data_IF_511900862425
#
_entry.id   IF_511900862425
#
_cell.length_a   1.000
_cell.length_b   1.000
_cell.length_c   1.000
_cell.angle_alpha   90.00
_cell.angle_beta   90.00
_cell.angle_gamma   90.00
#
_symmetry.space_group_name_H-M   'P 1'
#
loop_
_entity.id
_entity.type
_entity.pdbx_description
1 polymer ?
#
# COMPACT_ATOMS: atom_id res chain seq x y z
N UNK A 1 -56.86 -40.69 -21.39
CA UNK A 1 -57.42 -40.76 -20.12
C UNK A 1 -56.27 -39.89 -19.53
N UNK A 2 -56.49 -38.41 -18.95
CA UNK A 2 -57.31 -37.89 -17.50
C UNK A 2 -56.73 -38.48 -16.41
N UNK A 3 -56.48 -37.63 -15.59
CA UNK A 3 -56.01 -36.15 -15.25
C UNK A 3 -55.95 -36.33 -13.53
N UNK A 4 -54.64 -35.62 -13.10
CA UNK A 4 -55.03 -34.65 -11.60
C UNK A 4 -55.10 -35.43 -10.74
N UNK A 5 -54.08 -34.96 -9.43
CA UNK A 5 -54.10 -33.93 -8.83
C UNK A 5 -53.61 -34.15 -7.39
N UNK A 6 -52.70 -33.37 -6.49
CA UNK A 6 -52.92 -32.82 -5.25
C UNK A 6 -51.96 -33.72 -4.52
N UNK A 7 -50.81 -32.67 -3.68
CA UNK A 7 -50.43 -32.34 -2.70
C UNK A 7 -50.48 -32.66 -1.48
N UNK A 8 -49.09 -32.89 -0.53
CA UNK A 8 -48.86 -31.97 0.41
C UNK A 8 -47.28 -31.69 0.91
N UNK A 9 -47.19 -30.64 1.00
CA UNK A 9 -46.64 -29.58 2.29
C UNK A 9 -45.51 -30.37 2.84
N UNK A 10 -44.48 -29.79 3.10
CA UNK A 10 -43.76 -28.91 3.79
C UNK A 10 -42.92 -29.11 5.15
N UNK A 11 -41.43 -29.14 5.02
CA UNK A 11 -41.04 -28.54 5.82
C UNK A 11 -39.80 -27.57 5.48
N UNK A 12 -39.95 -26.59 5.59
CA UNK A 12 -38.89 -25.34 6.07
C UNK A 12 -38.32 -25.78 7.02
N UNK A 13 -37.06 -25.21 7.40
CA UNK A 13 -35.78 -24.87 8.63
C UNK A 13 -34.88 -24.01 7.62
N UNK A 14 -34.36 -23.15 8.62
CA UNK A 14 -33.85 -21.77 8.19
C UNK A 14 -32.09 -21.89 8.43
N UNK A 15 -31.59 -21.36 7.46
CA UNK A 15 -30.14 -20.63 7.82
C UNK A 15 -30.03 -19.42 7.22
N UNK A 16 -30.35 -18.93 8.43
CA UNK A 16 -28.93 -17.10 8.63
C UNK A 16 -28.12 -17.26 9.21
N UNK A 17 -27.20 -16.75 8.78
CA UNK A 17 -25.70 -16.31 9.46
C UNK A 17 -24.76 -17.01 9.82
N UNK A 18 -23.84 -16.99 8.82
CA UNK A 18 -22.66 -16.73 8.77
C UNK A 18 -21.72 -16.80 7.76
N UNK A 19 -21.66 -15.44 7.11
CA UNK A 19 -20.86 -15.07 6.52
C UNK A 19 -19.78 -13.42 7.14
N UNK A 20 -19.55 -13.54 8.19
CA UNK A 20 -18.26 -12.87 8.74
C UNK A 20 -17.73 -13.58 9.36
N UNK A 21 -16.64 -14.10 9.37
CA UNK A 21 -15.30 -14.86 9.36
C UNK A 21 -14.44 -15.30 8.19
N UNK A 22 -13.74 -14.48 7.45
CA UNK A 22 -12.84 -14.72 6.59
C UNK A 22 -11.81 -13.98 5.88
N UNK A 23 -11.56 -13.21 7.17
CA UNK A 23 -10.45 -12.62 7.24
C UNK A 23 -9.98 -12.35 8.70
N UNK A 24 -9.30 -13.39 9.10
CA UNK A 24 -8.01 -14.02 10.18
C UNK A 24 -7.31 -15.14 10.32
N UNK A 25 -6.48 -14.73 10.65
CA UNK A 25 -5.30 -16.33 10.83
C UNK A 25 -5.49 -17.01 9.44
N UNK A 26 -4.35 -16.58 8.71
CA UNK A 26 -3.32 -17.09 8.03
C UNK A 26 -2.18 -17.76 8.92
N UNK A 27 -2.32 -18.87 9.96
CA UNK A 27 -1.27 -18.72 10.91
C UNK A 27 -0.29 -19.45 9.94
N UNK A 28 1.19 -18.64 9.75
CA UNK A 28 2.18 -19.36 9.33
C UNK A 28 2.73 -21.27 10.06
N UNK A 29 2.89 -22.04 9.62
CA UNK A 29 3.68 -23.20 10.46
C UNK A 29 4.88 -23.19 9.86
N UNK A 30 5.70 -23.01 10.58
CA UNK A 30 7.22 -23.01 10.28
C UNK A 30 7.68 -24.60 11.03
N UNK A 31 7.98 -25.23 10.47
CA UNK A 31 9.00 -26.37 11.61
C UNK A 31 10.05 -25.86 10.99
N UNK A 32 11.03 -26.05 12.06
CA UNK A 32 12.25 -26.19 12.64
C UNK A 32 12.42 -26.28 13.80
N UNK A 33 12.84 -27.45 14.13
CA UNK A 33 13.59 -28.09 15.51
C UNK A 33 14.91 -28.35 15.05
N UNK A 34 16.31 -27.03 15.66
CA UNK A 34 17.38 -27.05 15.83
C UNK A 34 17.66 -26.36 16.74
N UNK A 35 18.33 -26.19 17.82
CA UNK A 35 18.89 -25.69 19.13
C UNK A 35 19.81 -24.69 18.94
N UNK A 36 19.88 -23.62 19.64
CA UNK A 36 20.54 -22.99 19.10
C UNK A 36 21.88 -22.98 19.77
N UNK A 37 23.05 -22.89 19.35
CA UNK A 37 24.52 -22.53 19.98
C UNK A 37 24.45 -21.30 20.71
N UNK A 38 25.74 -20.93 21.64
CA UNK A 38 25.46 -20.26 23.14
C UNK A 38 26.03 -18.70 21.93
N UNK A 39 25.75 -17.93 22.97
CA UNK A 39 25.49 -16.51 22.54
C UNK A 39 26.53 -15.74 23.39
N UNK A 40 27.50 -15.46 22.91
CA UNK A 40 28.83 -14.80 23.27
C UNK A 40 28.59 -13.22 22.93
N UNK A 41 28.67 -12.40 24.01
CA UNK A 41 29.47 -11.20 24.87
C UNK A 41 28.64 -10.00 23.60
N UNK A 42 27.60 -9.23 24.42
CA UNK A 42 27.60 -7.88 23.61
C UNK A 42 27.82 -6.64 24.58
N UNK A 43 28.25 -5.70 23.76
CA UNK A 43 29.29 -4.58 24.02
C UNK A 43 28.23 -3.41 23.64
N UNK A 44 27.56 -2.88 24.19
CA UNK A 44 26.86 -1.45 23.48
C UNK A 44 26.24 -0.71 25.08
N UNK A 45 26.85 0.16 25.28
CA UNK A 45 26.70 0.86 26.24
C UNK A 45 25.57 2.09 25.91
N UNK A 46 25.04 2.23 25.11
CA UNK A 46 23.90 3.87 24.49
C UNK A 46 22.91 2.94 25.06
N UNK A 47 22.17 1.47 25.21
CA UNK A 47 20.74 1.14 25.53
C UNK A 47 20.80 0.96 26.37
N UNK A 48 21.57 0.64 27.33
CA UNK A 48 21.21 0.17 28.99
C UNK A 48 21.19 1.68 29.61
N UNK A 49 21.42 2.38 29.40
CA UNK A 49 21.52 4.09 29.92
C UNK A 49 19.81 4.36 29.86
N UNK A 50 18.89 4.23 28.68
CA UNK A 50 17.29 4.45 28.89
C UNK A 50 16.44 3.62 29.77
N UNK A 51 17.34 3.00 30.18
CA UNK A 51 16.31 1.75 31.31
C UNK A 51 16.61 2.17 33.01
N UNK A 52 17.59 2.67 33.43
CA UNK A 52 17.96 4.03 34.53
C UNK A 52 17.54 5.31 34.05
N UNK A 53 16.80 5.84 34.69
CA UNK A 53 15.90 6.87 34.48
C UNK A 53 16.87 8.05 35.08
N UNK A 54 18.17 8.07 34.30
CA UNK A 54 18.98 9.16 34.37
C UNK A 54 19.05 9.72 32.55
N UNK A 55 18.05 11.30 33.14
CA UNK A 55 18.87 12.17 31.54
C UNK A 55 19.71 12.64 31.70
N UNK A 56 20.48 11.77 30.06
CA UNK A 56 22.02 12.54 29.96
C UNK A 56 21.60 14.05 29.54
N UNK A 57 22.18 15.08 29.89
CA UNK A 57 23.19 16.00 29.80
C UNK A 57 24.15 15.35 29.05
N UNK A 58 25.01 15.50 27.73
CA UNK A 58 25.93 15.99 26.99
C UNK A 58 27.22 16.71 28.38
N UNK A 59 27.68 15.29 27.83
CA UNK A 59 29.42 15.13 29.00
C UNK A 59 29.52 14.44 30.09
N UNK A 60 29.58 13.36 30.42
CA UNK A 60 30.59 12.64 31.00
C UNK A 60 30.96 11.59 30.92
N UNK A 61 32.19 11.26 30.76
CA UNK A 61 32.91 9.68 30.35
C UNK A 61 32.64 9.24 31.77
N UNK A 62 32.26 8.17 32.62
CA UNK A 62 32.17 7.87 34.18
C UNK A 62 32.80 6.75 33.56
N UNK A 63 34.04 6.42 34.22
CA UNK A 63 34.57 5.10 34.27
C UNK A 63 33.79 4.08 35.22
N UNK A 64 32.44 3.78 34.81
CA UNK A 64 32.08 2.50 35.27
C UNK A 64 32.88 1.50 35.58
N UNK A 65 33.17 0.77 36.94
CA UNK A 65 33.99 -0.30 37.10
C UNK A 65 33.27 -1.76 36.09
N UNK A 66 34.40 -2.25 35.63
CA UNK A 66 34.05 -3.59 34.67
C UNK A 66 32.86 -4.23 35.26
N UNK A 67 32.96 -4.79 36.84
CA UNK A 67 32.32 -5.41 37.71
C UNK A 67 30.53 -5.07 37.79
N UNK A 68 30.17 -3.72 37.31
CA UNK A 68 28.84 -2.83 37.91
C UNK A 68 28.18 -2.83 35.89
N UNK A 69 29.08 -2.97 34.75
CA UNK A 69 28.69 -3.18 33.71
C UNK A 69 27.80 -4.56 33.64
N UNK A 70 26.45 -3.73 33.74
CA UNK A 70 24.81 -4.52 33.41
C UNK A 70 25.49 -4.79 32.42
N UNK A 71 25.04 -6.28 31.42
CA UNK A 71 24.74 -6.86 30.27
C UNK A 71 23.91 -7.10 29.61
N UNK A 72 22.80 -6.78 28.76
CA UNK A 72 21.49 -6.85 28.89
C UNK A 72 20.44 -5.65 29.36
N UNK A 73 18.94 -6.28 28.88
CA UNK A 73 18.04 -5.49 29.27
C UNK A 73 17.33 -6.08 30.39
N UNK A 74 16.44 -5.06 31.58
CA UNK A 74 16.57 -5.38 32.80
C UNK A 74 14.93 -5.98 32.00
N UNK A 75 14.76 -7.17 32.53
CA UNK A 75 13.25 -8.07 31.72
C UNK A 75 12.32 -6.75 33.11
N UNK A 76 12.41 -6.44 33.99
CA UNK A 76 11.07 -5.86 34.30
C UNK A 76 10.83 -4.51 33.78
N UNK A 77 11.47 -4.03 32.67
CA UNK A 77 11.34 -2.58 32.20
C UNK A 77 11.41 -2.80 30.91
N UNK A 78 11.56 -3.59 30.26
CA UNK A 78 11.39 -4.46 28.76
C UNK A 78 10.38 -3.90 28.81
N UNK A 79 10.07 -3.37 27.28
CA UNK A 79 8.23 -3.52 26.42
C UNK A 79 8.59 -4.25 24.87
N UNK A 80 8.04 -4.86 24.30
CA UNK A 80 8.56 -5.68 23.20
C UNK A 80 8.54 -4.94 22.42
N UNK A 81 8.41 -3.44 21.95
CA UNK A 81 8.99 -2.38 21.25
C UNK A 81 10.67 -2.24 21.66
N UNK A 82 11.11 -2.02 22.81
CA UNK A 82 12.47 -2.15 23.06
C UNK A 82 12.94 -3.82 22.61
N UNK A 83 12.49 -4.95 23.42
CA UNK A 83 12.89 -6.42 22.74
C UNK A 83 12.75 -6.54 21.27
N UNK A 84 11.90 -5.61 20.43
CA UNK A 84 11.82 -5.91 18.96
C UNK A 84 13.36 -5.39 18.70
N UNK A 85 13.62 -3.94 18.89
CA UNK A 85 14.63 -3.44 18.76
C UNK A 85 15.76 -3.68 18.73
N UNK A 86 16.18 -4.32 20.31
CA UNK A 86 17.30 -4.89 20.71
C UNK A 86 17.71 -6.50 19.66
N UNK A 87 16.52 -7.23 19.78
CA UNK A 87 16.94 -8.48 18.14
C UNK A 87 17.02 -8.02 17.31
N UNK A 88 16.13 -6.96 16.67
CA UNK A 88 16.95 -6.47 15.43
C UNK A 88 18.46 -6.16 14.86
N UNK A 89 18.62 -5.15 16.30
CA UNK A 89 19.86 -4.89 16.23
C UNK A 89 20.95 -6.25 15.99
N UNK A 90 20.44 -7.15 17.47
CA UNK A 90 21.54 -8.06 16.98
C UNK A 90 21.53 -8.98 15.89
N UNK A 91 20.68 -9.42 15.47
CA UNK A 91 20.29 -9.58 13.80
C UNK A 91 21.30 -9.19 12.87
N UNK A 92 21.22 -7.64 13.05
CA UNK A 92 21.91 -6.95 12.31
C UNK A 92 23.24 -7.15 11.76
N UNK A 93 24.32 -8.17 12.90
CA UNK A 93 24.89 -8.55 13.37
C UNK A 93 25.31 -9.45 12.28
N UNK A 94 24.40 -10.06 12.21
CA UNK A 94 24.45 -11.99 11.21
C UNK A 94 24.89 -11.09 9.79
N UNK A 95 25.59 -12.00 9.18
CA UNK A 95 26.08 -11.87 7.82
C UNK A 95 24.66 -12.43 6.86
N UNK A 96 23.91 -13.28 7.39
CA UNK A 96 23.03 -14.42 7.07
C UNK A 96 21.48 -13.29 6.96
N UNK A 97 21.09 -12.57 8.37
CA UNK A 97 20.42 -11.74 8.53
C UNK A 97 20.77 -10.38 7.36
N UNK A 98 21.61 -9.92 7.10
CA UNK A 98 21.74 -9.21 6.45
C UNK A 98 21.74 -9.24 4.91
N UNK A 99 21.95 -10.58 4.40
CA UNK A 99 21.77 -10.99 3.32
C UNK A 99 20.20 -11.35 3.02
N UNK A 100 19.36 -11.77 4.17
CA UNK A 100 18.25 -11.72 4.20
C UNK A 100 17.40 -10.41 3.62
N UNK A 101 17.97 -9.58 4.51
CA UNK A 101 17.75 -8.13 4.12
C UNK A 101 17.82 -7.50 3.15
N UNK A 102 19.17 -7.68 2.66
CA UNK A 102 19.24 -7.76 0.90
C UNK A 102 18.95 -8.21 -0.04
N UNK A 103 17.91 -7.78 -0.32
CA UNK A 103 17.18 -8.75 -1.41
C UNK A 103 17.27 -7.97 -2.89
N UNK A 104 17.82 -8.60 -3.46
CA UNK A 104 18.13 -7.39 -4.85
C UNK A 104 17.09 -7.19 -5.41
N UNK A 105 15.76 -7.58 -5.64
CA UNK A 105 14.61 -6.82 -5.94
C UNK A 105 13.99 -5.77 -5.60
N UNK A 106 14.58 -5.79 -4.63
CA UNK A 106 13.91 -4.41 -3.14
C UNK A 106 14.84 -3.47 -3.64
N UNK A 107 16.55 -3.95 -3.88
CA UNK A 107 17.67 -2.93 -4.11
C UNK A 107 17.54 -2.13 -5.47
N UNK A 108 16.82 -2.65 -6.33
CA UNK A 108 16.38 -2.46 -7.65
C UNK A 108 15.01 -1.80 -7.61
N UNK A 109 13.71 -1.97 -7.10
CA UNK A 109 13.04 -1.34 -7.00
C UNK A 109 12.95 0.03 -6.13
N UNK A 110 13.95 -0.10 -5.49
CA UNK A 110 14.35 1.20 -4.38
C UNK A 110 15.16 2.10 -5.81
N UNK A 111 16.26 1.64 -6.65
CA UNK A 111 16.67 2.38 -7.49
C UNK A 111 15.94 3.06 -8.47
N UNK A 112 14.79 2.50 -9.00
CA UNK A 112 13.71 2.97 -10.14
C UNK A 112 12.97 3.97 -9.24
N UNK A 113 12.30 3.65 -8.30
CA UNK A 113 12.16 4.79 -7.58
C UNK A 113 12.53 6.18 -6.86
N UNK A 114 13.94 5.57 -6.88
CA UNK A 114 14.76 6.84 -6.73
C UNK A 114 15.11 7.76 -7.74
N UNK A 115 15.26 7.15 -8.95
CA UNK A 115 15.94 7.65 -10.10
C UNK A 115 14.60 8.45 -10.58
N UNK A 116 13.07 7.78 -10.85
CA UNK A 116 11.89 8.64 -11.26
C UNK A 116 11.39 9.64 -10.22
N UNK A 117 11.52 9.51 -8.71
CA UNK A 117 11.59 10.72 -7.34
C UNK A 117 12.31 11.61 -7.91
N UNK A 118 13.26 11.37 -8.55
CA UNK A 118 14.48 12.48 -8.63
C UNK A 118 14.07 13.18 -9.69
N UNK A 119 13.59 12.73 -10.97
CA UNK A 119 13.11 13.13 -12.26
C UNK A 119 11.88 14.51 -11.44
N UNK A 120 11.26 13.93 -11.23
CA UNK A 120 9.67 14.53 -10.76
C UNK A 120 10.70 15.96 -9.61
N UNK A 121 11.11 15.07 -8.65
CA UNK A 121 11.24 16.40 -7.26
C UNK A 121 12.82 17.16 -7.46
N UNK A 122 13.35 17.10 -8.31
CA UNK A 122 14.77 17.35 -8.80
C UNK A 122 15.81 16.96 -7.95
N UNK A 123 15.54 16.22 -6.87
CA UNK A 123 16.40 15.60 -5.57
C UNK A 123 15.92 13.93 -5.37
N UNK A 124 17.32 13.56 -5.22
CA UNK A 124 16.86 12.11 -5.09
C UNK A 124 16.31 11.60 -3.86
N UNK A 125 15.27 11.11 -3.44
CA UNK A 125 15.53 10.81 -2.12
C UNK A 125 15.62 9.90 -1.37
N UNK A 126 16.24 9.99 -0.27
CA UNK A 126 16.62 8.90 0.70
C UNK A 126 15.90 7.56 0.86
N UNK A 127 16.16 6.47 0.39
CA UNK A 127 15.42 5.26 0.94
C UNK A 127 14.73 5.39 2.34
N UNK A 128 14.74 5.66 3.44
CA UNK A 128 14.19 5.57 4.71
C UNK A 128 12.89 7.02 4.36
N UNK A 129 13.32 8.14 3.34
CA UNK A 129 12.14 8.59 2.42
C UNK A 129 11.09 7.94 2.12
N UNK A 130 11.31 6.98 1.11
CA UNK A 130 10.82 6.30 0.15
C UNK A 130 10.19 4.95 1.81
N UNK A 131 10.39 4.44 2.21
CA UNK A 131 9.62 3.54 2.93
C UNK A 131 9.05 4.56 3.97
N UNK A 132 8.87 5.43 4.21
CA UNK A 132 8.31 6.66 5.22
C UNK A 132 6.92 7.09 4.10
N UNK A 133 7.17 7.37 2.61
CA UNK A 133 6.24 7.77 2.09
C UNK A 133 5.06 6.20 1.27
N UNK A 134 5.75 5.36 1.76
CA UNK A 134 4.75 4.10 1.17
C UNK A 134 3.33 4.08 2.21
N UNK A 135 3.81 4.69 3.68
CA UNK A 135 3.19 4.73 4.60
C UNK A 135 2.46 6.34 4.31
N UNK A 136 2.15 6.61 3.56
CA UNK A 136 1.63 8.68 3.46
C UNK A 136 -0.26 8.48 3.97
N UNK A 137 -0.17 9.25 4.65
CA UNK A 137 -1.52 9.27 5.50
C UNK A 137 -3.00 9.41 4.17
N UNK A 138 -2.04 9.81 3.22
CA UNK A 138 -3.38 10.05 1.64
C UNK A 138 -3.47 8.66 1.10
N UNK A 139 -2.56 7.93 2.11
CA UNK A 139 -2.55 6.37 0.70
C UNK A 139 -3.45 5.13 1.58
N UNK A 140 -4.21 4.11 1.65
CA UNK A 140 -5.14 3.83 2.43
C UNK A 140 -4.42 2.63 3.09
N UNK A 141 -4.80 2.08 3.62
CA UNK A 141 -3.80 1.11 4.83
C UNK A 141 -3.93 -0.28 3.67
N UNK A 142 -4.61 -0.22 2.90
CA UNK A 142 -4.28 -1.61 2.14
C UNK A 142 -4.03 -1.62 0.51
N UNK A 143 -3.59 -0.07 -0.04
CA UNK A 143 -2.62 0.00 -0.44
C UNK A 143 -1.35 0.32 -0.35
N UNK A 144 -1.13 0.80 1.08
CA UNK A 144 0.27 0.48 1.40
C UNK A 144 0.63 -0.61 1.58
N UNK A 145 -0.03 -1.60 2.03
CA UNK A 145 0.50 -2.69 2.10
C UNK A 145 0.97 -3.15 0.35
N UNK A 146 -0.22 -2.80 -0.24
CA UNK A 146 0.17 -2.93 -1.64
C UNK A 146 1.41 -2.82 -2.15
N UNK A 147 1.88 -1.88 -1.74
CA UNK A 147 3.17 -0.62 -2.22
C UNK A 147 4.19 -1.29 -1.82
N UNK A 148 4.01 -1.62 -0.26
CA UNK A 148 5.11 -2.11 0.27
C UNK A 148 5.55 -3.73 -0.08
N UNK A 149 4.43 -4.52 -0.55
CA UNK A 149 4.36 -5.97 -1.16
C UNK A 149 5.26 -5.91 -2.52
N UNK A 150 4.58 -4.44 -3.57
CA UNK A 150 5.58 -4.47 -4.81
C UNK A 150 6.78 -3.78 -4.46
N UNK A 151 7.14 -3.34 -3.74
CA UNK A 151 8.69 -2.34 -3.29
C UNK A 151 9.90 -4.03 -2.81
N UNK A 152 8.76 -5.11 -2.13
CA UNK A 152 9.44 -6.58 -1.91
C UNK A 152 9.71 -7.37 -3.01
N UNK A 153 8.88 -6.83 -3.80
CA UNK A 153 8.66 -8.40 -5.16
C UNK A 153 8.39 -9.79 -4.28
N UNK A 154 7.21 -8.95 -3.20
CA UNK A 154 6.99 -10.51 -2.78
C UNK A 154 5.42 -11.26 -3.16
N UNK A 155 4.84 -10.39 -3.93
CA UNK A 155 3.64 -11.09 -4.75
C UNK A 155 4.00 -12.58 -5.40
N UNK A 156 2.80 -12.76 -5.59
CA UNK A 156 3.41 -14.48 -6.29
C UNK A 156 2.45 -14.20 -7.84
N UNK A 157 3.29 -13.54 -8.58
CA UNK A 157 3.40 -13.45 -10.35
C UNK A 157 4.62 -13.83 -10.68
N UNK A 158 4.28 -14.50 -12.06
CA UNK A 158 5.21 -14.65 -12.85
C UNK A 158 6.19 -15.98 -12.58
N UNK A 159 7.27 -16.12 -12.38
CA UNK A 159 8.14 -17.22 -12.34
C UNK A 159 7.72 -18.21 -11.17
N UNK A 160 7.09 -17.39 -10.15
CA UNK A 160 6.39 -17.94 -8.70
C UNK A 160 5.70 -19.32 -8.92
N UNK A 161 5.05 -18.81 -10.30
CA UNK A 161 3.82 -20.31 -10.56
C UNK A 161 4.59 -21.65 -11.45
N UNK A 162 5.70 -20.82 -11.84
CA UNK A 162 5.92 -22.16 -12.76
C UNK A 162 6.73 -23.03 -11.70
N UNK A 163 6.96 -22.84 -10.73
CA UNK A 163 7.30 -23.96 -9.59
C UNK A 163 6.39 -24.72 -8.69
N UNK A 164 5.35 -24.46 -8.79
CA UNK A 164 3.77 -24.68 -8.92
C UNK A 164 3.08 -25.94 -9.47
N UNK A 165 2.97 -26.94 -9.05
CA UNK A 165 2.15 -28.38 -9.89
C UNK A 165 0.74 -27.76 -10.42
N UNK A 166 0.25 -27.87 -11.41
CA UNK A 166 -1.31 -27.83 -11.89
C UNK A 166 -1.01 -25.90 -12.03
N UNK A 167 -0.54 -24.81 -11.42
CA UNK A 167 -0.71 -23.53 -12.01
C UNK A 167 0.30 -22.95 -12.77
N UNK A 168 1.63 -23.81 -13.86
CA UNK A 168 2.60 -22.97 -14.42
C UNK A 168 2.26 -22.19 -15.53
N UNK A 169 0.79 -22.15 -16.23
CA UNK A 169 -0.29 -21.65 -16.60
C UNK A 169 -0.32 -20.33 -16.26
N UNK A 170 0.27 -19.84 -14.64
CA UNK A 170 -0.89 -18.62 -14.31
C UNK A 170 1.32 -17.47 -14.18
N UNK A 171 2.10 -18.38 -14.71
CA UNK A 171 3.43 -17.44 -14.98
C UNK A 171 3.74 -16.55 -16.01
N UNK A 172 2.69 -16.73 -17.17
CA UNK A 172 2.68 -15.89 -18.38
C UNK A 172 1.26 -15.07 -18.55
N UNK A 173 1.24 -14.31 -19.13
CA UNK A 173 -0.13 -13.29 -19.13
C UNK A 173 -0.92 -14.21 -20.38
N UNK A 174 -2.34 -14.48 -19.68
CA UNK A 174 -3.10 -15.39 -20.49
C UNK A 174 -3.69 -14.40 -21.79
N UNK A 175 -3.79 -13.27 -21.77
CA UNK A 175 -3.18 -12.47 -23.09
C UNK A 175 -2.90 -11.87 -23.74
N UNK A 176 -1.52 -11.32 -23.32
CA UNK A 176 -0.51 -10.99 -23.87
C UNK A 176 0.68 -12.23 -24.51
N UNK A 177 0.27 -13.59 -23.52
CA UNK A 177 1.42 -14.62 -24.01
C UNK A 177 2.85 -14.34 -23.83
N UNK A 178 2.93 -13.32 -22.68
CA UNK A 178 4.30 -12.95 -22.29
C UNK A 178 4.71 -13.30 -20.71
N UNK A 179 5.94 -13.10 -20.08
CA UNK A 179 6.04 -13.38 -18.53
C UNK A 179 5.47 -12.30 -17.87
N UNK A 180 4.51 -12.90 -17.10
CA UNK A 180 3.91 -12.04 -16.19
C UNK A 180 4.41 -11.43 -15.28
N UNK A 181 5.17 -10.54 -15.25
CA UNK A 181 5.74 -9.40 -13.93
C UNK A 181 4.69 -8.23 -13.13
N UNK A 182 4.85 -7.76 -12.43
CA UNK A 182 4.13 -6.72 -11.54
C UNK A 182 3.60 -5.50 -12.51
N UNK A 183 5.48 -4.98 -13.33
CA UNK A 183 5.52 -4.38 -13.96
C UNK A 183 4.66 -4.27 -15.50
N UNK A 184 4.56 -5.39 -15.54
CA UNK A 184 3.74 -6.05 -16.78
C UNK A 184 2.21 -5.68 -16.61
N UNK A 185 1.74 -6.34 -15.71
CA UNK A 185 0.76 -6.49 -14.86
C UNK A 185 0.29 -4.59 -14.79
N UNK A 186 1.15 -3.66 -13.99
CA UNK A 186 0.36 -2.73 -13.93
C UNK A 186 0.73 -1.47 -15.04
N UNK A 187 1.22 -1.33 -16.31
CA UNK A 187 2.07 -0.64 -17.28
C UNK A 187 1.79 -1.06 -18.60
N UNK A 188 2.05 -2.24 -19.19
CA UNK A 188 2.55 -3.01 -19.98
C UNK A 188 1.26 -3.95 -20.98
N UNK A 189 0.17 -4.33 -19.26
CA UNK A 189 -0.46 -5.74 -20.32
C UNK A 189 -1.93 -5.31 -21.15
N UNK A 190 -1.73 -5.60 -21.80
CA UNK A 190 -3.04 -5.91 -23.41
C UNK A 190 -4.19 -5.74 -22.89
N UNK A 191 -4.49 -6.26 -21.92
CA UNK A 191 -6.01 -6.96 -21.00
C UNK A 191 -6.88 -5.43 -20.90
N UNK A 192 -8.45 -5.82 -21.13
CA UNK A 192 -9.33 -4.88 -20.84
C UNK A 192 -9.03 -4.53 -19.49
N UNK A 193 -8.63 -2.84 -19.23
CA UNK A 193 -8.70 -2.48 -17.89
C UNK A 193 -7.31 -1.64 -17.66
N UNK A 194 -6.27 -2.15 -18.14
CA UNK A 194 -4.97 -1.57 -17.77
C UNK A 194 -4.90 0.15 -18.41
N UNK A 195 -5.09 0.15 -19.62
CA UNK A 195 -4.83 1.19 -20.28
C UNK A 195 -5.69 2.19 -20.20
N UNK A 196 -6.96 1.78 -20.05
CA UNK A 196 -8.04 2.34 -19.72
C UNK A 196 -8.35 2.92 -18.10
N UNK A 197 -7.75 2.44 -17.00
CA UNK A 197 -7.58 3.09 -15.96
C UNK A 197 -6.33 4.28 -15.85
N UNK A 198 -5.89 3.65 -16.34
CA UNK A 198 -4.25 4.99 -16.73
C UNK A 198 -5.55 6.05 -17.74
N UNK A 199 -6.04 6.28 -18.75
CA UNK A 199 -6.00 6.99 -19.35
C UNK A 199 -7.57 7.35 -18.42
N UNK A 200 -8.51 6.91 -17.75
CA UNK A 200 -9.09 7.96 -16.73
C UNK A 200 -8.36 8.50 -16.04
N UNK A 201 -7.20 8.03 -15.33
CA UNK A 201 -6.28 8.72 -14.62
C UNK A 201 -5.83 10.34 -14.84
N UNK A 202 -5.39 10.07 -15.81
CA UNK A 202 -4.85 11.17 -17.13
C UNK A 202 -6.06 12.23 -17.18
N UNK A 203 -7.26 11.48 -17.55
CA UNK A 203 -8.23 12.16 -17.91
C UNK A 203 -9.07 13.01 -16.86
N UNK A 204 -9.13 12.76 -15.69
CA UNK A 204 -8.57 13.50 -14.55
C UNK A 204 -7.99 14.43 -14.38
N UNK A 205 -6.99 14.23 -14.48
CA UNK A 205 -5.32 15.12 -14.18
C UNK A 205 -5.30 16.55 -15.40
N UNK A 206 -6.40 16.39 -16.16
CA UNK A 206 -6.33 17.45 -17.36
C UNK A 206 -6.47 18.76 -16.75
N UNK A 207 -7.41 18.47 -15.86
CA UNK A 207 -7.80 19.63 -15.07
C UNK A 207 -7.15 20.41 -14.05
N UNK A 208 -5.97 19.90 -13.89
CA UNK A 208 -5.01 20.54 -12.97
C UNK A 208 -3.67 21.59 -13.74
N UNK A 209 -2.88 22.63 -13.42
CA UNK A 209 -2.28 22.93 -13.94
C UNK A 209 -0.83 22.37 -14.35
N UNK A 210 -0.60 21.93 -13.66
CA UNK A 210 0.89 20.89 -13.55
C UNK A 210 1.08 19.72 -14.66
N UNK A 211 1.82 19.63 -15.06
CA UNK A 211 2.45 18.71 -16.20
C UNK A 211 1.61 17.18 -15.68
N UNK A 212 1.43 16.33 -16.20
CA UNK A 212 0.55 14.82 -16.32
C UNK A 212 1.93 14.05 -16.06
N UNK A 213 2.62 13.51 -15.03
CA UNK A 213 3.46 12.66 -15.06
C UNK A 213 3.21 10.73 -15.04
N UNK A 214 3.82 10.75 -16.59
CA UNK A 214 3.06 9.17 -16.59
C UNK A 214 3.47 8.25 -15.52
N UNK A 215 2.72 7.48 -15.65
CA UNK A 215 2.88 6.36 -14.59
C UNK A 215 4.40 5.32 -15.07
N UNK A 216 5.23 4.99 -14.60
CA UNK A 216 6.10 4.38 -14.46
C UNK A 216 6.28 3.50 -13.36
N UNK A 217 6.91 2.38 -13.04
CA UNK A 217 6.65 1.30 -12.54
C UNK A 217 8.09 1.91 -10.96
N UNK A 218 8.56 3.12 -11.16
CA UNK A 218 9.26 3.84 -10.28
C UNK A 218 8.48 5.34 -9.39
N UNK A 219 7.44 5.60 -10.40
CA UNK A 219 6.87 6.29 -10.28
C UNK A 219 5.16 5.63 -9.31
N UNK A 220 4.72 4.78 -9.69
CA UNK A 220 4.24 4.15 -8.66
C UNK A 220 4.53 3.93 -6.93
N UNK A 221 5.84 3.43 -7.02
CA UNK A 221 6.88 2.74 -6.13
C UNK A 221 6.97 4.01 -5.41
N UNK A 222 7.04 5.26 -5.95
CA UNK A 222 7.31 6.16 -5.39
C UNK A 222 6.42 7.41 -5.44
N UNK A 223 5.23 7.45 -5.63
CA UNK A 223 4.31 8.00 -5.37
C UNK A 223 4.10 8.92 -4.20
N UNK A 224 3.64 8.08 -3.01
CA UNK A 224 4.28 8.97 -1.63
C UNK A 224 4.92 9.63 -1.48
N UNK A 225 6.42 9.78 -2.28
CA UNK A 225 7.49 10.67 -1.96
C UNK A 225 7.16 11.77 -2.46
N UNK A 226 7.22 11.81 -4.25
CA UNK A 226 6.83 12.94 -4.78
C UNK A 226 5.97 14.00 -4.31
N UNK A 227 6.68 14.88 -5.04
CA UNK A 227 6.19 16.06 -4.34
C UNK A 227 6.27 17.41 -5.47
N UNK A 228 5.36 17.54 -6.45
CA UNK A 228 5.23 18.49 -7.42
C UNK A 228 5.56 19.72 -7.37
N UNK A 229 5.93 20.79 -8.24
CA UNK A 229 6.16 21.94 -8.10
C UNK A 229 6.10 22.56 -9.68
N UNK A 230 6.13 23.99 -9.27
CA UNK A 230 5.67 24.70 -10.33
C UNK A 230 7.05 25.18 -11.31
N UNK A 231 6.67 26.08 -12.49
CA UNK A 231 7.89 26.18 -12.99
C UNK A 231 8.94 26.97 -12.33
N UNK A 232 8.54 27.58 -11.34
CA UNK A 232 9.45 28.52 -10.32
C UNK A 232 10.23 27.83 -9.30
N UNK A 233 9.59 26.41 -8.96
CA UNK A 233 9.72 25.14 -7.90
C UNK A 233 9.04 25.52 -6.59
N UNK A 234 8.08 26.58 -6.72
CA UNK A 234 7.14 26.38 -5.47
C UNK A 234 6.52 24.88 -5.94
N UNK A 235 6.52 24.47 -4.20
CA UNK A 235 5.62 22.95 -3.87
C UNK A 235 4.04 23.65 -4.37
N UNK A 236 3.45 22.63 -5.09
CA UNK A 236 2.62 22.11 -5.59
C UNK A 236 1.63 21.23 -4.20
N UNK A 237 0.93 21.69 -3.05
CA UNK A 237 0.37 20.48 -2.54
C UNK A 237 -0.86 19.40 -2.31
N UNK A 238 -1.61 20.80 -3.02
CA UNK A 238 -3.08 20.15 -3.34
C UNK A 238 -2.76 18.67 -4.82
N UNK A 239 -1.91 19.22 -5.95
CA UNK A 239 -1.83 18.38 -7.00
C UNK A 239 -0.99 17.26 -6.36
N UNK A 240 0.09 17.75 -5.41
CA UNK A 240 0.78 16.34 -5.15
C UNK A 240 -0.21 15.32 -4.19
N UNK A 241 -1.12 15.63 -3.50
CA UNK A 241 -1.96 14.86 -2.84
C UNK A 241 -3.20 14.20 -3.63
N UNK A 242 -3.19 14.71 -5.03
CA UNK A 242 -4.22 14.34 -6.19
C UNK A 242 -3.49 13.03 -6.58
N UNK A 243 -1.85 13.39 -7.38
CA UNK A 243 -0.99 12.45 -7.97
C UNK A 243 -0.93 11.15 -7.17
N UNK A 244 -0.59 11.52 -5.75
CA UNK A 244 -0.52 10.22 -4.92
C UNK A 244 -1.92 9.40 -4.87
N UNK A 245 -3.04 9.94 -4.70
CA UNK A 245 -4.11 9.22 -4.93
C UNK A 245 -4.30 8.59 -6.22
N UNK A 246 -4.31 9.59 -7.18
CA UNK A 246 -4.80 8.89 -8.53
C UNK A 246 -4.05 7.56 -8.79
N UNK A 247 -2.41 7.91 -8.69
CA UNK A 247 -1.00 6.78 -8.64
C UNK A 247 -1.59 5.48 -8.20
N UNK A 248 -1.58 5.55 -6.87
CA UNK A 248 -1.85 4.15 -5.76
C UNK A 248 -3.50 3.83 -6.26
N UNK A 249 -4.29 4.70 -6.11
CA UNK A 249 -5.87 3.72 -6.49
C UNK A 249 -5.97 3.11 -8.07
N UNK A 250 -5.47 3.81 -9.07
CA UNK A 250 -5.23 3.07 -10.14
C UNK A 250 -4.50 1.82 -10.51
N UNK A 251 -2.97 2.20 -9.95
CA UNK A 251 -2.22 0.50 -9.88
C UNK A 251 -2.46 -0.13 -8.95
N UNK A 252 -3.63 -0.21 -7.70
CA UNK A 252 -3.74 -1.01 -7.00
C UNK A 252 -5.47 -1.52 -7.68
N UNK A 253 -6.22 -0.58 -8.19
CA UNK A 253 -7.35 -1.42 -8.96
C UNK A 253 -7.19 -2.16 -10.09
N UNK A 254 -5.89 -1.68 -10.88
CA UNK A 254 -5.50 -2.83 -12.19
C UNK A 254 -4.58 -4.24 -11.25
N UNK A 255 -3.80 -3.79 -10.50
CA UNK A 255 -3.90 -5.38 -9.92
C UNK A 255 -5.37 -6.55 -9.42
N UNK A 256 -5.92 -5.56 -8.72
CA UNK A 256 -7.52 -5.97 -7.69
C UNK A 256 -7.64 -6.82 -9.43
N UNK A 257 -8.00 -6.31 -10.57
CA UNK A 257 -8.45 -6.47 -11.76
C UNK A 257 -7.91 -7.95 -12.43
N UNK A 258 -6.61 -7.69 -12.37
CA UNK A 258 -5.75 -9.23 -12.55
C UNK A 258 -5.94 -10.11 -11.23
N UNK A 259 -6.13 -10.09 -10.40
CA UNK A 259 -6.02 -11.36 -9.16
C UNK A 259 -7.58 -11.74 -9.61
N UNK A 260 -8.49 -11.13 -9.79
CA UNK A 260 -9.99 -11.60 -10.38
C UNK A 260 -10.10 -12.50 -11.35
N UNK A 261 -9.51 -12.07 -12.38
CA UNK A 261 -9.13 -12.76 -13.45
C UNK A 261 -8.28 -14.15 -13.35
N UNK A 262 -7.10 -13.63 -12.98
CA UNK A 262 -6.07 -14.96 -13.08
C UNK A 262 -6.17 -15.54 -11.67
N UNK A 263 -6.57 -15.07 -10.28
CA UNK A 263 -6.84 -16.06 -9.10
C UNK A 263 -8.02 -16.93 -8.88
N UNK A 264 -9.04 -15.75 -9.12
CA UNK A 264 -10.94 -16.07 -9.25
C UNK A 264 -11.25 -16.58 -10.29
N UNK A 265 -10.25 -16.65 -11.24
CA UNK A 265 -11.29 -17.44 -12.70
C UNK A 265 -11.94 -16.58 -13.36
N UNK A 266 -12.56 -15.36 -13.09
CA UNK A 266 -13.15 -14.32 -13.80
C UNK A 266 -13.21 -14.07 -14.94
N UNK A 267 -14.08 -13.65 -15.94
CA UNK A 267 -13.59 -12.85 -17.31
C UNK A 267 -13.44 -11.24 -16.78
N UNK A 268 -12.59 -10.78 -17.70
CA UNK A 268 -12.19 -9.28 -17.64
C UNK A 268 -13.61 -8.17 -17.73
N UNK A 269 -14.08 -7.65 -16.87
CA UNK A 269 -14.62 -6.82 -16.87
C UNK A 269 -15.08 -5.75 -18.35
N UNK A 270 -16.23 -6.20 -18.91
CA UNK A 270 -16.29 -4.97 -19.85
C UNK A 270 -15.94 -3.06 -19.56
N UNK A 271 -15.39 -2.26 -20.49
CA UNK A 271 -15.18 -0.94 -20.15
C UNK A 271 -16.23 -0.12 -19.19
N UNK A 272 -17.33 -0.14 -19.43
CA UNK A 272 -18.02 0.18 -18.64
C UNK A 272 -18.24 0.01 -17.09
N UNK A 273 -17.71 -1.45 -16.81
CA UNK A 273 -17.68 -1.67 -15.19
C UNK A 273 -16.36 -1.01 -14.93
N UNK A 274 -15.66 -1.69 -15.93
CA UNK A 274 -14.12 -0.81 -15.29
C UNK A 274 -13.70 0.72 -15.19
N UNK A 275 -14.98 1.51 -15.89
CA UNK A 275 -15.00 3.02 -15.49
C UNK A 275 -15.90 3.11 -14.06
N UNK A 276 -16.69 2.55 -14.11
CA UNK A 276 -17.54 2.53 -13.31
C UNK A 276 -17.07 2.36 -11.30
N UNK A 277 -16.19 1.07 -11.61
CA UNK A 277 -15.44 0.62 -10.26
C UNK A 277 -14.28 1.74 -10.01
N UNK A 278 -13.51 2.01 -11.26
CA UNK A 278 -12.52 3.49 -11.19
C UNK A 278 -12.88 4.46 -10.77
N UNK A 279 -14.56 5.08 -11.27
CA UNK A 279 -14.85 6.17 -10.75
C UNK A 279 -15.20 6.33 -9.30
N UNK A 280 -16.46 4.69 -8.94
CA UNK A 280 -16.47 4.29 -7.32
C UNK A 280 -14.76 4.25 -6.54
N UNK A 281 -14.29 4.20 -6.71
CA UNK A 281 -12.94 3.83 -5.64
C UNK A 281 -12.54 5.04 -6.21
N UNK A 282 -12.32 6.53 -6.88
CA UNK A 282 -12.20 7.88 -6.86
C UNK A 282 -12.75 8.99 -6.13
N UNK A 283 -14.07 8.45 -5.76
CA UNK A 283 -15.21 9.16 -5.17
C UNK A 283 -15.34 8.68 -3.97
N UNK A 284 -15.19 7.42 -3.74
CA UNK A 284 -14.90 6.58 -2.67
C UNK A 284 -13.51 7.31 -1.92
N UNK A 285 -12.77 7.86 -1.90
CA UNK A 285 -11.61 8.77 -1.29
C UNK A 285 -12.32 10.09 -1.39
N UNK A 286 -12.09 10.84 -2.38
CA UNK A 286 -13.38 11.83 -2.41
C UNK A 286 -14.36 12.06 -1.15
N UNK A 287 -15.03 11.11 -0.70
CA UNK A 287 -16.13 11.04 0.24
C UNK A 287 -15.09 10.88 1.85
N UNK A 288 -14.47 10.57 1.36
CA UNK A 288 -13.84 10.45 2.86
C UNK A 288 -12.92 11.51 3.30
N UNK A 289 -12.56 11.83 2.30
CA UNK A 289 -11.97 13.45 3.06
C UNK A 289 -12.97 14.45 3.38
N UNK A 290 -14.24 14.42 2.19
CA UNK A 290 -14.90 15.25 2.97
C UNK A 290 -15.44 14.60 4.63
N UNK A 291 -15.58 13.81 4.78
CA UNK A 291 -16.01 13.46 5.82
C UNK A 291 -15.10 13.77 6.99
N UNK A 292 -13.53 13.74 6.54
CA UNK A 292 -12.49 14.40 7.44
C UNK A 292 -12.16 15.79 7.76
N UNK A 293 -13.33 16.43 6.99
CA UNK A 293 -13.41 17.71 7.26
C UNK A 293 -14.18 18.14 8.42
N UNK A 294 -14.79 16.80 8.88
CA UNK A 294 -15.88 17.45 10.13
C UNK A 294 -14.79 17.48 11.10
N UNK A 295 -15.71 18.80 12.67
CA UNK A 295 -14.74 19.12 13.63
C UNK A 295 -14.67 17.83 14.64
N UNK A 296 -15.82 16.80 14.54
CA UNK A 296 -15.65 15.46 15.13
C UNK A 296 -14.13 14.44 15.02
N UNK A 297 -13.37 14.82 14.00
CA UNK A 297 -11.73 14.28 13.81
C UNK A 297 -10.84 15.17 14.82
N UNK A 298 -11.46 16.15 15.34
CA UNK A 298 -10.48 17.01 16.11
C UNK A 298 -8.85 17.22 15.80
N UNK A 299 -7.76 16.86 16.22
CA UNK A 299 -6.40 17.10 15.42
C UNK A 299 -6.03 15.99 14.43
N UNK A 300 -7.25 15.29 14.01
CA UNK A 300 -6.78 14.42 12.92
C UNK A 300 -7.75 14.66 11.35
N UNK A 301 -8.45 16.34 12.09
CA UNK A 301 -9.20 16.62 11.00
C UNK A 301 -8.40 17.20 9.65
N UNK A 302 -9.06 16.62 8.11
CA UNK A 302 -8.52 17.49 7.20
C UNK A 302 -8.57 18.75 7.13
N UNK A 303 -8.26 20.05 6.69
CA UNK A 303 -8.08 21.06 6.55
C UNK A 303 -9.01 21.29 4.89
N UNK A 304 -10.10 22.16 5.30
CA UNK A 304 -10.87 23.02 3.93
C UNK A 304 -9.97 22.85 2.75
N UNK A 305 -9.08 23.99 2.78
CA UNK A 305 -8.05 24.31 2.56
C UNK A 305 -7.15 23.06 1.59
N UNK A 306 -6.80 21.74 2.23
CA UNK A 306 -5.95 20.71 1.44
C UNK A 306 -7.25 19.85 1.02
N UNK A 307 -8.68 20.23 1.06
CA UNK A 307 -9.91 19.50 0.06
C UNK A 307 -9.97 20.55 -1.06
N UNK A 308 -9.91 21.42 -0.46
CA UNK A 308 -10.60 22.45 -1.72
C UNK A 308 -8.98 21.96 -2.48
N UNK A 309 -7.76 22.12 -1.90
CA UNK A 309 -6.59 22.74 -3.17
C UNK A 309 -6.33 20.80 -3.91
N UNK A 310 -7.36 20.20 -3.79
CA UNK A 310 -6.95 18.24 -3.99
C UNK A 310 -8.11 18.48 -5.01
N UNK A 311 -9.31 18.70 -4.73
CA UNK A 311 -10.62 18.58 -5.75
C UNK A 311 -10.76 19.59 -6.49
N UNK A 312 -10.88 20.60 -6.01
CA UNK A 312 -11.43 21.85 -6.56
C UNK A 312 -11.82 21.87 -7.93
N UNK A 313 -10.20 22.06 -8.49
CA UNK A 313 -10.41 22.08 -10.07
C UNK A 313 -11.18 21.06 -10.87
N UNK A 314 -11.13 19.95 -10.26
CA UNK A 314 -12.41 18.27 -10.67
C UNK A 314 -13.62 18.66 -10.20
N UNK A 315 -13.99 19.24 -9.88
CA UNK A 315 -15.32 19.69 -9.33
C UNK A 315 -15.86 20.89 -10.01
N UNK A 316 -15.29 22.41 -10.56
CA UNK A 316 -15.85 23.63 -10.85
C UNK A 316 -15.72 23.12 -12.09
N UNK A 317 -14.90 22.41 -12.78
CA UNK A 317 -14.69 22.10 -14.44
C UNK A 317 -16.18 21.11 -14.68
N UNK A 318 -16.44 20.34 -13.76
CA UNK A 318 -17.93 19.65 -13.79
C UNK A 318 -19.33 20.25 -14.18
N UNK A 319 -19.23 21.31 -13.69
CA UNK A 319 -20.48 22.36 -13.53
C UNK A 319 -20.67 22.63 -14.77
N UNK A 320 -19.23 22.59 -15.54
CA UNK A 320 -19.82 23.89 -17.05
C UNK A 320 -20.01 22.50 -18.26
N UNK A 321 -19.51 20.91 -17.84
CA UNK A 321 -19.76 19.79 -18.73
C UNK A 321 -20.32 19.09 -18.47
N UNK A 322 -21.29 18.77 -17.56
CA UNK A 322 -22.04 17.33 -17.47
C UNK A 322 -23.11 17.08 -16.85
N UNK A 323 -24.10 16.22 -17.02
CA UNK A 323 -25.45 16.39 -16.48
C UNK A 323 -25.84 15.57 -15.46
N UNK A 324 -24.60 15.18 -14.27
CA UNK A 324 -25.27 14.38 -13.12
C UNK A 324 -24.23 15.27 -12.09
N UNK A 325 -24.43 15.48 -10.95
CA UNK A 325 -23.36 16.12 -9.99
C UNK A 325 -23.26 14.81 -8.84
N UNK A 326 -21.66 14.93 -8.63
CA UNK A 326 -21.05 13.78 -7.89
C UNK A 326 -21.31 14.41 -6.47
N UNK A 327 -22.59 13.71 -5.61
CA UNK A 327 -22.22 13.90 -4.40
C UNK A 327 -23.77 15.04 -3.74
N UNK A 328 -25.06 14.47 -4.89
CA UNK A 328 -26.57 14.94 -4.39
C UNK A 328 -26.45 14.12 -2.97
N UNK A 329 -26.97 14.49 -2.55
CA UNK A 329 -27.72 14.38 -1.03
C UNK A 329 -28.70 13.54 -1.16
N UNK A 330 -28.65 12.13 -1.09
CA UNK A 330 -29.81 11.91 -1.64
C UNK A 330 -31.10 12.01 0.01
N UNK A 331 -31.46 12.78 0.08
CA UNK A 331 -32.09 12.94 1.66
C UNK A 331 -32.71 11.56 1.42
N UNK A 332 -32.81 10.85 3.09
CA UNK A 332 -33.42 9.87 3.26
C UNK A 332 -34.98 10.54 4.13
N UNK A 333 -35.37 10.23 2.89
CA UNK A 333 -37.08 10.39 3.56
C UNK A 333 -37.08 8.59 3.73
N UNK A 334 -37.34 8.65 4.95
CA UNK A 334 -37.90 7.40 6.37
C UNK A 334 -38.95 8.27 6.86
#
# INVERSE_FOLDING_TARGET
MMNQSSLKKEQRVPIISSLLLANSSMRMIYLSEAPPAPLDRFQDHKLVARTAGIKFSSKTTSNVNPQFKLTGLRLSKITQSLAEKAIKREKAKSTSYQRKINRRATTQNLGRAQACAAEVNGKTPSEPLLWRSVRHRDISRRIQFFLWMTFHDAYKVGTYWEQIPGYEHRSNCQYCHVPETMQHILLECSCPGQQTIWNLAEGLWSHQKSQWVEPSFGTILACGAINLQDQNGKALPGESRLFRILISESAHLIWKLRNERVINGTDPPNLERITKRWRTAIEGRYKIDLSLTSKRFGKRQLSKQTLGGTWNNIIQDRDKSSPAPWGGTGVLVG
#
